data_IF_386344876294
#
_entry.id   IF_386344876294
#
_cell.length_a   1.000
_cell.length_b   1.000
_cell.length_c   1.000
_cell.angle_alpha   90.00
_cell.angle_beta   90.00
_cell.angle_gamma   90.00
#
_symmetry.space_group_name_H-M   'P 1'
#
loop_
_entity.id
_entity.type
_entity.pdbx_description
1 polymer ?
#
# COMPACT_ATOMS: atom_id res chain seq x y z
N UNK A 1 5.59 13.84 -39.07
CA UNK A 1 6.54 12.66 -38.57
C UNK A 1 7.31 12.77 -37.23
N UNK A 2 7.95 14.21 -36.82
CA UNK A 2 8.26 14.29 -35.34
C UNK A 2 6.85 14.54 -34.70
N UNK A 3 6.05 15.16 -34.94
CA UNK A 3 4.32 15.02 -33.50
C UNK A 3 3.59 13.81 -33.60
N UNK A 4 4.39 13.12 -34.64
CA UNK A 4 3.72 11.27 -34.08
C UNK A 4 4.17 10.66 -33.32
N UNK A 5 5.68 11.04 -33.47
CA UNK A 5 6.65 10.13 -32.22
C UNK A 5 6.80 10.74 -30.51
N UNK A 6 6.24 12.07 -30.82
CA UNK A 6 6.39 12.68 -29.50
C UNK A 6 4.89 11.81 -28.66
N UNK A 7 3.82 12.11 -29.44
CA UNK A 7 2.34 11.49 -28.99
C UNK A 7 2.68 9.98 -28.60
N UNK A 8 3.41 9.46 -29.35
CA UNK A 8 3.49 8.07 -28.83
C UNK A 8 4.12 7.85 -28.00
N UNK A 9 5.34 8.12 -27.21
CA UNK A 9 5.79 8.43 -26.24
C UNK A 9 5.41 8.76 -25.32
N UNK A 10 4.35 9.75 -25.76
CA UNK A 10 3.40 10.37 -24.03
C UNK A 10 2.65 9.40 -23.74
N UNK A 11 1.87 8.00 -24.71
CA UNK A 11 0.77 7.57 -24.76
C UNK A 11 1.64 6.53 -24.09
N UNK A 12 2.80 5.93 -24.34
CA UNK A 12 3.35 4.88 -23.62
C UNK A 12 3.88 5.26 -22.57
N UNK A 13 4.07 6.54 -21.81
CA UNK A 13 4.53 7.07 -20.66
C UNK A 13 3.31 6.87 -19.69
N UNK A 14 1.93 7.48 -20.26
CA UNK A 14 0.58 7.68 -19.55
C UNK A 14 0.49 5.93 -19.41
N UNK A 15 0.60 4.76 -19.98
CA UNK A 15 0.30 3.65 -19.72
C UNK A 15 1.14 3.10 -18.66
N UNK A 16 2.03 3.02 -19.18
CA UNK A 16 2.84 2.90 -17.66
C UNK A 16 2.97 3.42 -16.67
N UNK A 17 2.65 4.35 -16.18
CA UNK A 17 1.94 4.98 -14.85
C UNK A 17 0.66 4.41 -14.33
N UNK A 18 -0.20 4.29 -15.26
CA UNK A 18 -1.32 3.75 -15.52
C UNK A 18 -1.65 2.44 -14.81
N UNK A 19 -0.61 1.56 -15.33
CA UNK A 19 -0.26 -0.22 -14.93
C UNK A 19 0.23 0.13 -13.79
N UNK A 20 1.48 0.90 -13.43
CA UNK A 20 2.02 0.58 -11.85
C UNK A 20 1.01 1.20 -11.00
N UNK A 21 0.02 2.10 -11.14
CA UNK A 21 -1.14 2.74 -10.33
C UNK A 21 -1.78 1.48 -9.92
N UNK A 22 -2.15 1.14 -11.06
CA UNK A 22 -3.50 -0.20 -10.69
C UNK A 22 -2.76 -1.31 -9.75
N UNK A 23 -1.67 -1.63 -10.15
CA UNK A 23 -0.70 -2.58 -9.63
C UNK A 23 -0.90 -2.58 -8.36
N UNK A 24 -0.32 -1.14 -7.74
CA UNK A 24 -0.05 -0.95 -6.34
C UNK A 24 -1.47 -0.56 -5.35
N UNK A 25 -2.98 -0.19 -6.21
CA UNK A 25 -3.85 -0.47 -5.32
C UNK A 25 -4.52 -1.70 -5.80
N UNK A 26 -4.13 -3.10 -6.39
CA UNK A 26 -4.29 -3.98 -6.30
C UNK A 26 -3.64 -4.76 -4.97
N UNK A 27 -2.45 -4.51 -4.68
CA UNK A 27 -1.63 -4.92 -3.95
C UNK A 27 -2.15 -4.29 -2.46
N UNK A 28 -2.84 -3.25 -2.67
CA UNK A 28 -3.02 -2.59 -1.24
C UNK A 28 -4.64 -3.06 -0.96
N UNK A 29 -5.22 -3.27 -2.00
CA UNK A 29 -6.61 -3.99 -1.19
C UNK A 29 -6.25 -5.58 -0.97
N UNK A 30 -5.28 -6.05 -1.08
CA UNK A 30 -4.54 -7.47 -0.93
C UNK A 30 -4.75 -7.82 0.19
N UNK A 31 -3.44 -6.85 0.40
CA UNK A 31 -2.87 -6.44 1.86
C UNK A 31 -4.04 -6.24 3.05
N UNK A 32 -4.85 -4.57 2.96
CA UNK A 32 -5.91 -4.71 3.52
C UNK A 32 -7.21 -6.25 3.47
N UNK A 33 -7.51 -6.74 2.84
CA UNK A 33 -8.20 -7.86 2.41
C UNK A 33 -7.32 -9.23 3.86
N UNK A 34 -6.03 -9.10 3.56
CA UNK A 34 -5.54 -10.62 4.22
C UNK A 34 -5.47 -9.88 6.15
N UNK A 35 -5.75 -8.58 6.26
CA UNK A 35 -5.72 -7.94 7.69
C UNK A 35 -7.03 -7.99 7.95
N UNK A 36 -7.79 -7.63 7.13
CA UNK A 36 -9.32 -7.79 7.56
C UNK A 36 -9.45 -9.45 8.35
N UNK A 37 -9.24 -10.25 7.53
CA UNK A 37 -9.65 -11.93 7.71
C UNK A 37 -8.91 -11.95 9.16
N UNK A 38 -7.41 -11.82 8.98
CA UNK A 38 -6.71 -12.33 10.27
C UNK A 38 -6.92 -11.19 11.66
N UNK A 39 -7.01 -9.94 11.80
CA UNK A 39 -6.97 -9.42 12.93
C UNK A 39 -7.92 -9.93 13.65
N UNK A 40 -9.02 -10.32 13.41
CA UNK A 40 -9.80 -10.96 15.11
C UNK A 40 -8.73 -12.02 15.57
N UNK A 41 -7.91 -12.66 14.84
CA UNK A 41 -6.68 -13.96 15.37
C UNK A 41 -5.99 -13.40 16.32
N UNK A 42 -5.41 -12.19 15.45
CA UNK A 42 -4.33 -11.51 16.31
C UNK A 42 -4.48 -11.07 17.07
N UNK A 43 -5.71 -9.86 17.27
CA UNK A 43 -6.72 -9.16 18.33
C UNK A 43 -6.95 -10.71 19.51
N UNK A 44 -7.72 -11.46 19.12
CA UNK A 44 -7.46 -12.51 20.57
C UNK A 44 -6.40 -13.31 21.23
N UNK A 45 -4.88 -13.41 20.11
CA UNK A 45 -3.85 -13.74 20.49
C UNK A 45 -3.05 -12.56 21.38
N UNK A 46 -3.02 -11.46 21.15
CA UNK A 46 -1.95 -10.11 21.35
C UNK A 46 -3.02 -9.94 22.63
N UNK A 47 -3.93 -9.62 22.57
CA UNK A 47 -4.87 -8.80 23.70
C UNK A 47 -5.29 -9.67 24.94
N UNK A 48 -5.99 -11.46 24.79
CA UNK A 48 -6.06 -12.20 25.52
C UNK A 48 -4.61 -12.65 26.20
N UNK A 49 -3.50 -12.62 25.90
CA UNK A 49 -2.13 -13.40 26.26
C UNK A 49 -1.47 -12.05 26.72
N UNK A 50 -0.38 -12.62 27.76
CA UNK A 50 0.93 -11.17 28.39
C UNK A 50 1.52 -10.64 26.57
N UNK A 51 1.43 -9.39 26.65
CA UNK A 51 2.04 -8.69 25.68
C UNK A 51 3.71 -9.08 26.16
N UNK A 52 4.17 -9.67 24.89
CA UNK A 52 5.54 -9.81 25.25
C UNK A 52 6.25 -8.94 23.42
N UNK A 53 7.38 -9.06 24.53
CA UNK A 53 8.49 -7.91 23.38
C UNK A 53 8.59 -8.69 21.58
N UNK A 54 8.19 -9.91 21.29
CA UNK A 54 7.80 -10.72 20.33
C UNK A 54 6.66 -10.13 19.79
N UNK A 55 5.75 -9.86 20.88
CA UNK A 55 4.57 -9.25 19.87
C UNK A 55 4.77 -8.02 19.61
N UNK A 56 5.20 -6.62 20.52
CA UNK A 56 5.49 -5.84 19.85
C UNK A 56 6.24 -5.70 18.62
N UNK A 57 7.08 -6.24 18.10
CA UNK A 57 7.67 -6.81 16.99
C UNK A 57 7.11 -7.47 16.04
N UNK A 58 6.62 -8.28 16.69
CA UNK A 58 5.41 -8.81 15.18
C UNK A 58 4.12 -7.51 14.61
N UNK A 59 3.73 -7.15 15.59
CA UNK A 59 2.65 -5.70 15.80
C UNK A 59 3.21 -4.49 14.91
N UNK A 60 4.72 -4.20 14.94
CA UNK A 60 5.52 -3.33 14.48
C UNK A 60 6.06 -3.80 12.94
N UNK A 61 5.71 -5.04 12.57
CA UNK A 61 6.32 -5.45 11.13
C UNK A 61 5.60 -5.33 10.75
N UNK A 62 4.09 -5.90 11.03
CA UNK A 62 2.79 -5.91 10.20
C UNK A 62 1.76 -4.45 10.57
N UNK A 63 2.01 -3.90 11.24
CA UNK A 63 1.37 -2.63 10.60
C UNK A 63 2.31 -1.49 10.49
N UNK A 64 3.28 -1.67 10.52
CA UNK A 64 4.25 -0.62 9.47
C UNK A 64 3.88 -0.71 8.44
N UNK A 65 3.69 -1.83 7.98
CA UNK A 65 3.53 -2.30 6.28
C UNK A 65 2.18 -1.65 5.68
N UNK A 66 0.82 -2.19 6.73
CA UNK A 66 0.03 -1.16 6.17
C UNK A 66 0.19 0.24 6.44
N UNK A 67 0.95 0.47 7.12
CA UNK A 67 1.28 1.96 7.24
C UNK A 67 1.72 2.75 5.83
N UNK A 68 2.77 2.28 5.33
CA UNK A 68 3.46 2.67 3.94
C UNK A 68 2.43 2.20 3.07
N UNK A 69 1.78 1.01 2.76
CA UNK A 69 0.59 0.69 1.78
C UNK A 69 -0.13 2.00 1.86
N UNK A 70 -0.94 2.27 2.93
CA UNK A 70 -2.09 3.40 2.81
C UNK A 70 -1.36 4.90 2.86
N UNK A 71 0.02 5.29 3.13
CA UNK A 71 1.03 6.64 2.95
C UNK A 71 1.05 6.79 0.88
N UNK A 72 1.23 5.54 0.57
CA UNK A 72 1.17 5.45 -0.85
C UNK A 72 0.31 5.68 -1.56
N UNK A 73 -0.98 5.27 -0.99
CA UNK A 73 -2.14 5.23 -1.67
C UNK A 73 -3.01 6.93 -1.59
N UNK A 74 -2.69 7.66 -0.39
CA UNK A 74 -3.14 8.25 0.02
C UNK A 74 -2.14 9.80 -1.13
N UNK A 75 -2.69 10.61 -2.11
CA UNK A 75 -2.45 11.50 -2.84
C UNK A 75 -1.59 12.55 -1.97
N UNK A 76 -0.19 12.82 -2.27
CA UNK A 76 0.80 13.12 -1.25
C UNK A 76 0.03 14.55 -1.07
N UNK A 77 -0.57 15.05 0.30
CA UNK A 77 -1.00 17.14 0.74
C UNK A 77 0.37 17.35 0.08
N UNK A 78 0.71 18.06 -1.09
CA UNK A 78 1.10 18.81 -1.35
C UNK A 78 0.99 20.02 -0.36
N UNK A 79 2.26 20.65 0.43
CA UNK A 79 2.00 21.74 1.13
C UNK A 79 1.77 22.72 -0.06
N UNK A 80 1.01 23.53 -0.54
CA UNK A 80 0.80 24.52 -1.67
C UNK A 80 1.50 25.81 -0.50
N UNK A 81 2.64 25.78 -0.20
CA UNK A 81 3.08 26.86 -0.49
C UNK A 81 4.47 27.89 -1.26
#
# INVERSE_FOLDING_TARGET
>A
MSETLENDEIIAELRRTQVYSFVVYCMNALIAYEYIITVNQEVTMIWKRKWTIVTWIFFANRYLMVLNAVSDSLPASSPQR
#
